data_IF_575232963909
#
_entry.id   IF_575232963909
#
_cell.length_a   1.000
_cell.length_b   1.000
_cell.length_c   1.000
_cell.angle_alpha   90.00
_cell.angle_beta   90.00
_cell.angle_gamma   90.00
#
_symmetry.space_group_name_H-M   'P 1'
#
loop_
_entity.id
_entity.type
_entity.pdbx_description
1 polymer ?
#
# COMPACT_ATOMS: atom_id res chain seq x y z
N UNK A 1 -9.49 6.42 -14.17
CA UNK A 1 -9.36 5.19 -14.75
C UNK A 1 -7.81 4.88 -14.26
N UNK A 2 -7.46 3.54 -13.99
CA UNK A 2 -6.59 2.99 -13.45
C UNK A 2 -5.63 2.42 -14.90
N UNK A 3 -5.73 2.50 -16.17
CA UNK A 3 -5.21 1.50 -16.95
C UNK A 3 -4.40 2.33 -17.83
N UNK A 4 -4.08 3.70 -17.16
CA UNK A 4 -2.83 4.24 -17.82
C UNK A 4 -1.80 4.97 -16.85
N UNK A 5 -2.39 4.78 -15.48
CA UNK A 5 -1.58 4.97 -14.08
C UNK A 5 -0.42 4.41 -13.84
N UNK A 6 0.76 4.92 -13.75
CA UNK A 6 2.13 4.51 -13.38
C UNK A 6 2.14 3.60 -12.31
N UNK A 7 2.60 2.78 -12.63
CA UNK A 7 2.80 1.30 -11.71
C UNK A 7 3.62 0.68 -11.46
N UNK A 8 4.60 0.33 -10.62
CA UNK A 8 5.57 -0.78 -10.39
C UNK A 8 5.30 -2.09 -9.26
N UNK A 9 5.95 -2.82 -10.60
CA UNK A 9 5.74 -4.55 -10.03
C UNK A 9 6.54 -4.27 -8.32
N UNK A 10 6.26 -4.72 -7.57
CA UNK A 10 7.00 -5.05 -6.42
C UNK A 10 7.05 -6.47 -5.35
N UNK A 11 7.62 -6.86 -4.76
CA UNK A 11 7.66 -8.03 -3.44
C UNK A 11 6.97 -7.27 -2.10
N UNK A 12 6.04 -7.57 -1.35
CA UNK A 12 5.79 -7.51 0.29
C UNK A 12 6.24 -8.43 0.89
N UNK A 13 6.80 -8.64 2.22
CA UNK A 13 7.30 -9.54 2.82
C UNK A 13 8.60 -9.64 2.13
N UNK A 14 8.89 -11.19 3.06
CA UNK A 14 10.49 -11.67 2.96
C UNK A 14 10.13 -13.55 2.90
N UNK A 15 10.96 -14.10 2.56
CA UNK A 15 10.94 -15.65 2.42
C UNK A 15 9.71 -16.16 2.64
N UNK A 16 9.01 -17.12 3.22
CA UNK A 16 8.28 -17.82 2.78
C UNK A 16 6.70 -16.75 3.16
N UNK A 17 7.01 -15.43 3.30
CA UNK A 17 5.88 -14.02 3.46
C UNK A 17 5.77 -13.76 2.21
N UNK A 18 6.76 -13.77 1.45
CA UNK A 18 7.14 -13.09 0.27
C UNK A 18 5.86 -12.80 -0.84
N UNK A 19 5.41 -11.40 -1.25
CA UNK A 19 4.26 -11.82 -2.08
C UNK A 19 3.64 -10.75 -3.28
N UNK A 20 3.67 -11.15 -4.62
CA UNK A 20 3.55 -10.03 -5.09
C UNK A 20 2.78 -8.64 -4.80
N UNK A 21 3.25 -7.79 -5.48
CA UNK A 21 2.24 -5.97 -4.89
C UNK A 21 2.29 -5.30 -6.04
N UNK A 22 1.76 -4.41 -5.99
CA UNK A 22 1.69 -3.31 -7.12
C UNK A 22 1.77 -1.93 -6.08
N UNK A 23 3.09 -1.24 -6.41
CA UNK A 23 3.32 0.22 -5.99
C UNK A 23 2.70 1.11 -6.99
N UNK A 24 1.54 2.13 -6.20
CA UNK A 24 1.49 3.28 -7.28
C UNK A 24 1.57 4.22 -7.03
N UNK A 25 2.35 4.79 -7.73
CA UNK A 25 2.68 6.48 -7.50
C UNK A 25 1.53 7.25 -7.39
N UNK A 26 1.78 8.73 -6.85
CA UNK A 26 0.86 9.60 -6.81
C UNK A 26 -0.54 9.34 -6.54
N UNK A 27 -1.21 8.35 -6.05
CA UNK A 27 -2.54 8.08 -5.29
C UNK A 27 -2.01 8.82 -4.09
N UNK A 28 -3.47 9.61 -4.07
CA UNK A 28 -3.74 9.68 -2.56
C UNK A 28 -4.26 8.91 -1.76
N UNK A 29 -4.51 8.93 -0.36
CA UNK A 29 -4.91 7.60 0.36
C UNK A 29 -6.07 7.33 0.05
N UNK A 30 -7.19 8.08 0.24
CA UNK A 30 -8.55 7.98 -0.63
C UNK A 30 -8.77 6.83 -1.82
N UNK A 31 -8.25 7.51 -2.34
CA UNK A 31 -8.34 6.68 -3.62
C UNK A 31 -7.44 5.56 -3.37
N UNK A 32 -6.35 5.22 -2.39
CA UNK A 32 -5.89 3.57 -2.29
C UNK A 32 -6.63 3.30 -1.68
N UNK A 33 -7.40 3.36 -0.68
CA UNK A 33 -8.36 2.79 0.05
C UNK A 33 -10.01 2.49 -0.96
N UNK A 34 -10.21 3.03 -1.49
CA UNK A 34 -11.26 3.18 -2.36
C UNK A 34 -10.56 1.95 -3.38
N UNK A 35 -9.28 1.68 -3.98
CA UNK A 35 -9.04 0.57 -4.51
C UNK A 35 -8.48 -0.62 -3.84
N UNK A 36 -8.43 -0.75 -2.94
CA UNK A 36 -7.81 -1.66 -1.70
C UNK A 36 -9.24 -2.11 -1.20
N UNK A 37 -10.23 -1.94 -1.12
CA UNK A 37 -11.67 -1.96 -0.77
C UNK A 37 -12.49 -2.85 -2.35
N UNK A 38 -11.88 -2.48 -3.35
CA UNK A 38 -12.63 -2.99 -4.44
C UNK A 38 -11.98 -4.29 -4.88
N UNK A 39 -10.51 -4.65 -4.43
CA UNK A 39 -10.02 -5.36 -4.49
C UNK A 39 -9.51 -6.24 -3.32
N UNK A 40 -10.53 -6.27 -2.66
CA UNK A 40 -10.93 -6.98 -0.90
C UNK A 40 -9.56 -7.17 -0.15
N UNK A 41 -8.63 -6.19 -0.20
CA UNK A 41 -7.65 -6.07 0.59
C UNK A 41 -8.27 -5.95 2.27
N UNK A 42 -7.31 -6.19 2.96
CA UNK A 42 -7.42 -6.13 3.82
C UNK A 42 -6.89 -4.82 4.95
N UNK A 43 -5.32 -4.27 3.87
CA UNK A 43 -4.88 -2.96 4.35
C UNK A 43 -4.00 -2.58 2.94
N UNK A 44 -3.14 -1.58 3.21
CA UNK A 44 -2.32 -0.87 1.97
C UNK A 44 -1.89 -0.46 3.15
N UNK A 45 -0.19 0.06 2.57
CA UNK A 45 0.88 0.27 2.72
C UNK A 45 0.61 1.74 1.95
N UNK A 46 0.84 2.92 3.43
CA UNK A 46 0.83 4.28 2.43
C UNK A 46 1.98 4.80 2.54
N UNK A 47 2.46 5.51 1.64
CA UNK A 47 3.56 6.17 1.62
C UNK A 47 4.04 7.52 1.44
N UNK A 48 5.02 8.68 1.98
CA UNK A 48 5.08 10.26 1.58
C UNK A 48 5.83 10.59 2.17
N UNK A 49 7.00 10.35 1.59
CA UNK A 49 8.41 10.68 0.72
C UNK A 49 9.08 9.28 2.09
N UNK A 50 10.29 9.69 2.88
CA UNK A 50 10.62 8.32 3.58
C UNK A 50 9.19 8.28 4.99
N UNK A 51 8.06 8.46 4.79
CA UNK A 51 7.36 7.86 5.92
C UNK A 51 6.11 6.64 5.30
N UNK A 52 6.06 5.53 5.92
CA UNK A 52 5.10 4.79 5.74
C UNK A 52 3.94 4.45 6.88
N UNK A 53 2.48 4.30 6.69
CA UNK A 53 1.92 3.78 7.00
C UNK A 53 1.15 2.55 6.90
N UNK A 54 1.14 1.79 7.79
CA UNK A 54 -0.07 0.53 7.74
C UNK A 54 -1.64 0.85 7.49
N UNK A 55 -2.20 0.84 6.82
CA UNK A 55 -3.65 1.68 7.39
C UNK A 55 -4.97 0.59 7.17
N UNK A 56 -5.02 0.05 7.67
CA UNK A 56 -6.33 -0.95 7.92
C UNK A 56 -7.60 -0.65 7.10
N UNK A 57 -8.45 -1.51 6.91
CA UNK A 57 -9.37 -0.60 6.47
C UNK A 57 -10.46 -1.91 6.76
N UNK A 58 -11.53 -1.28 7.67
CA UNK A 58 -12.68 -1.86 8.45
C UNK A 58 -13.62 -1.65 8.16
N UNK A 59 -14.52 -2.65 7.83
CA UNK A 59 -16.07 -1.85 7.58
C UNK A 59 -16.50 -0.48 8.45
N UNK A 60 -16.23 -0.39 9.24
CA UNK A 60 -16.59 1.16 9.82
C UNK A 60 -15.54 2.17 9.59
N UNK A 61 -14.56 1.80 9.18
CA UNK A 61 -13.72 3.30 8.37
C UNK A 61 -12.20 2.61 8.15
N UNK A 62 -11.16 3.39 8.49
CA UNK A 62 -9.85 3.11 8.79
C UNK A 62 -8.93 3.63 10.08
N UNK A 63 -8.22 2.52 10.29
CA UNK A 63 -7.62 2.22 11.48
C UNK A 63 -5.67 2.74 10.64
N UNK A 64 -4.93 3.93 11.40
CA UNK A 64 -4.14 4.20 10.52
C UNK A 64 -2.90 3.44 11.71
N UNK A 65 -1.44 2.73 11.36
CA UNK A 65 -0.58 2.67 11.82
C UNK A 65 0.65 2.97 11.68
N UNK A 66 1.66 3.75 11.92
CA UNK A 66 2.44 4.47 11.68
C UNK A 66 3.09 3.78 11.93
N UNK A 67 4.07 3.54 10.66
CA UNK A 67 5.58 3.10 10.28
C UNK A 67 6.25 3.85 10.06
N UNK A 68 7.92 3.63 10.30
CA UNK A 68 9.02 4.57 9.27
C UNK A 68 10.08 3.57 8.91
N UNK A 69 9.72 3.68 7.45
CA UNK A 69 10.35 2.48 6.50
C UNK A 69 11.78 2.85 6.32
N UNK A 70 12.71 2.15 6.62
CA UNK A 70 14.22 2.23 6.17
C UNK A 70 14.15 1.59 4.78
N UNK A 71 14.86 2.08 3.91
CA UNK A 71 15.46 1.45 2.40
C UNK A 71 16.32 0.60 2.89
N UNK A 72 15.93 -0.88 2.92
CA UNK A 72 17.07 -1.78 2.48
C UNK A 72 18.02 -1.67 1.25
N UNK A 73 18.70 -1.77 1.44
CA UNK A 73 19.78 -1.82 0.52
C UNK A 73 20.46 -3.12 0.13
N UNK A 74 19.33 -3.59 -1.23
CA UNK A 74 19.46 -4.76 -1.66
C UNK A 74 20.41 -4.58 -2.95
#
# INVERSE_FOLDING_TARGET
MLVSHPHLPAVNGEGEWAEPSVILPGLGLRLAADLAWRFGQAAVLFGVGQRVALVWLNRDGVRLERFWAQRSEH
#
